data_IF_682587123976
#
_entry.id   IF_682587123976
#
_cell.length_a   1.000
_cell.length_b   1.000
_cell.length_c   1.000
_cell.angle_alpha   90.00
_cell.angle_beta   90.00
_cell.angle_gamma   90.00
#
_symmetry.space_group_name_H-M   'P 1'
#
loop_
_entity.id
_entity.type
_entity.pdbx_description
1 polymer ?
#
# COMPACT_ATOMS: atom_id res chain seq x y z
N UNK A 1 -41.81 -70.73 42.68
CA UNK A 1 -41.31 -71.61 42.70
C UNK A 1 -40.59 -72.39 41.42
N UNK A 2 -39.59 -72.85 40.97
CA UNK A 2 -39.24 -73.98 39.90
C UNK A 2 -39.47 -72.74 38.55
N UNK A 3 -37.48 -72.44 38.36
CA UNK A 3 -37.03 -73.53 37.56
C UNK A 3 -36.86 -72.99 35.87
N UNK A 4 -36.04 -72.50 35.42
CA UNK A 4 -34.71 -72.56 34.70
C UNK A 4 -35.07 -74.03 33.74
N UNK A 5 -34.34 -73.07 32.58
CA UNK A 5 -33.33 -73.88 31.47
C UNK A 5 -33.34 -73.28 29.97
N UNK A 6 -32.08 -73.44 29.66
CA UNK A 6 -31.14 -72.39 28.43
C UNK A 6 -32.04 -72.42 27.81
N UNK A 7 -31.05 -71.72 26.39
CA UNK A 7 -31.30 -71.34 25.11
C UNK A 7 -29.70 -71.10 24.77
N UNK A 8 -28.87 -72.07 23.77
CA UNK A 8 -27.94 -71.99 23.83
C UNK A 8 -27.74 -71.03 22.21
N UNK A 9 -26.91 -69.80 22.04
CA UNK A 9 -27.40 -69.39 20.98
C UNK A 9 -26.27 -69.38 20.06
N UNK A 10 -26.64 -70.03 18.76
CA UNK A 10 -25.83 -70.21 17.57
C UNK A 10 -24.76 -69.02 17.03
N UNK A 11 -23.96 -69.16 17.00
CA UNK A 11 -23.04 -67.94 16.75
C UNK A 11 -23.27 -67.27 14.73
N UNK A 12 -23.33 -66.79 14.64
CA UNK A 12 -22.98 -65.35 13.48
C UNK A 12 -21.87 -64.37 13.53
N UNK A 13 -20.23 -65.04 13.41
CA UNK A 13 -19.48 -64.14 13.55
C UNK A 13 -19.76 -62.91 12.03
N UNK A 14 -20.09 -61.33 12.72
CA UNK A 14 -20.20 -60.60 11.05
C UNK A 14 -18.67 -59.98 11.35
N UNK A 15 -17.47 -59.90 10.38
CA UNK A 15 -16.51 -58.81 10.40
C UNK A 15 -16.87 -57.96 9.55
N UNK A 16 -17.03 -56.60 11.03
CA UNK A 16 -17.39 -55.26 10.45
C UNK A 16 -15.76 -54.68 10.06
N UNK A 17 -15.81 -54.63 8.67
CA UNK A 17 -14.57 -53.79 8.39
C UNK A 17 -14.71 -52.79 8.15
N UNK A 18 -14.11 -51.54 9.06
CA UNK A 18 -14.39 -50.28 9.27
C UNK A 18 -13.53 -49.69 8.20
N UNK A 19 -13.57 -49.41 7.07
CA UNK A 19 -13.17 -48.49 6.43
C UNK A 19 -13.36 -47.05 6.58
N UNK A 20 -12.13 -46.92 7.27
CA UNK A 20 -11.48 -45.67 7.85
C UNK A 20 -11.35 -44.70 6.81
N UNK A 21 -12.40 -43.82 6.43
CA UNK A 21 -12.19 -42.82 4.97
C UNK A 21 -11.02 -41.53 5.74
N UNK A 22 -10.02 -41.76 5.66
CA UNK A 22 -8.58 -40.72 5.74
C UNK A 22 -9.14 -39.54 4.54
N UNK A 23 -10.09 -38.33 5.62
CA UNK A 23 -10.30 -37.01 4.84
C UNK A 23 -9.19 -36.33 4.79
N UNK A 24 -8.82 -36.23 3.80
CA UNK A 24 -7.23 -35.12 3.25
C UNK A 24 -8.23 -33.90 3.45
N UNK A 25 -7.95 -33.46 4.11
CA UNK A 25 -8.55 -31.70 4.96
C UNK A 25 -7.22 -31.12 3.76
N UNK A 26 -7.55 -31.00 2.54
CA UNK A 26 -6.62 -30.05 1.70
C UNK A 26 -7.01 -28.47 2.27
N UNK A 27 -5.68 -27.93 2.73
CA UNK A 27 -5.71 -26.05 2.85
C UNK A 27 -6.57 -25.86 2.27
N UNK A 28 -7.65 -24.74 2.16
CA UNK A 28 -8.40 -24.15 1.56
C UNK A 28 -7.64 -22.92 2.11
N UNK A 29 -6.84 -21.99 0.92
CA UNK A 29 -6.44 -21.34 0.82
C UNK A 29 -6.76 -19.89 1.71
N UNK A 30 -6.15 -19.42 2.46
CA UNK A 30 -7.00 -18.50 3.07
C UNK A 30 -7.13 -17.17 2.19
N UNK A 31 -7.98 -16.88 1.93
CA UNK A 31 -8.12 -15.93 0.80
C UNK A 31 -7.40 -14.66 1.15
N UNK A 32 -6.68 -13.88 0.91
CA UNK A 32 -5.99 -12.86 1.13
C UNK A 32 -6.90 -11.64 0.91
N UNK A 33 -7.31 -10.65 1.43
CA UNK A 33 -8.35 -9.86 1.70
C UNK A 33 -7.40 -8.90 -0.05
N UNK A 34 -8.41 -8.72 -1.10
CA UNK A 34 -7.97 -8.35 -2.26
C UNK A 34 -8.78 -6.96 -2.29
N UNK A 35 -8.04 -5.85 -2.28
CA UNK A 35 -8.70 -4.35 -2.42
C UNK A 35 -8.82 -3.84 -4.07
N UNK A 36 -8.89 -4.86 -4.81
CA UNK A 36 -9.48 -4.98 -6.10
C UNK A 36 -10.84 -5.23 -6.34
N UNK A 37 -11.60 -6.17 -4.43
CA UNK A 37 -13.13 -6.19 -4.58
C UNK A 37 -13.81 -4.97 -4.18
N UNK A 38 -12.70 -4.45 -3.24
CA UNK A 38 -13.46 -3.10 -2.31
C UNK A 38 -14.80 -1.98 -3.37
N UNK A 39 -15.95 -2.14 -3.54
CA UNK A 39 -16.74 -1.42 -3.90
C UNK A 39 -16.66 0.04 -3.85
N UNK A 40 -16.69 0.54 -4.98
CA UNK A 40 -16.99 2.11 -5.47
C UNK A 40 -17.54 2.69 -4.27
N UNK A 41 -17.56 3.69 -3.67
CA UNK A 41 -18.48 4.42 -2.89
C UNK A 41 -18.76 5.54 -3.43
N UNK A 42 -19.02 5.90 -4.40
CA UNK A 42 -19.42 7.01 -5.49
C UNK A 42 -20.09 6.88 -6.74
N UNK A 43 -20.94 6.91 -6.75
CA UNK A 43 -22.05 6.86 -8.25
C UNK A 43 -21.09 5.31 -8.85
N UNK A 44 -20.93 4.39 -8.27
CA UNK A 44 -20.22 3.42 -8.42
C UNK A 44 -19.42 2.97 -9.46
N UNK A 45 -18.39 4.38 -9.66
CA UNK A 45 -17.48 4.66 -10.59
C UNK A 45 -16.20 4.84 -9.62
N UNK A 46 -14.57 4.71 -9.89
CA UNK A 46 -13.44 5.52 -9.74
C UNK A 46 -13.85 6.72 -9.77
N UNK A 47 -12.84 7.90 -9.41
CA UNK A 47 -12.57 9.11 -9.64
C UNK A 47 -11.21 9.23 -10.18
N UNK A 48 -10.88 9.72 -11.28
CA UNK A 48 -9.85 10.34 -11.38
C UNK A 48 -9.08 11.58 -10.66
N UNK A 49 -8.11 11.33 -9.96
CA UNK A 49 -7.60 12.70 -8.84
C UNK A 49 -7.05 13.77 -10.26
N UNK A 50 -6.27 13.77 -11.11
CA UNK A 50 -6.07 14.15 -11.67
C UNK A 50 -6.86 14.62 -13.24
N UNK A 51 -8.17 14.51 -13.07
CA UNK A 51 -8.66 14.86 -13.79
C UNK A 51 -9.26 16.19 -13.64
N UNK A 52 -10.02 17.01 -14.55
CA UNK A 52 -11.00 18.36 -14.31
C UNK A 52 -12.35 17.74 -13.98
N UNK A 53 -12.66 16.51 -13.74
CA UNK A 53 -14.29 16.25 -13.50
C UNK A 53 -14.03 15.98 -11.81
N UNK A 54 -13.13 15.49 -11.17
CA UNK A 54 -12.71 15.39 -10.04
C UNK A 54 -12.71 17.04 -9.11
N UNK A 55 -12.65 18.10 -10.01
CA UNK A 55 -12.21 19.31 -9.35
C UNK A 55 -13.30 20.17 -9.84
N UNK A 56 -14.19 19.81 -10.71
CA UNK A 56 -15.14 20.85 -10.75
C UNK A 56 -16.34 21.13 -9.90
N UNK A 57 -17.29 22.01 -9.81
CA UNK A 57 -18.75 21.97 -9.22
C UNK A 57 -19.34 20.81 -9.69
N UNK A 58 -20.74 20.35 -9.27
CA UNK A 58 -21.58 19.69 -9.73
C UNK A 58 -22.55 19.92 -8.57
N UNK A 59 -23.84 19.76 -8.77
CA UNK A 59 -25.21 19.39 -7.97
C UNK A 59 -25.00 19.22 -6.56
N UNK A 60 -23.80 17.99 -6.32
CA UNK A 60 -23.88 17.40 -4.74
C UNK A 60 -22.30 17.89 -4.21
N UNK A 61 -21.45 18.75 -5.15
CA UNK A 61 -20.40 19.23 -4.71
C UNK A 61 -19.61 20.50 -5.22
N UNK A 62 -20.45 21.24 -4.72
CA UNK A 62 -20.18 22.74 -4.95
C UNK A 62 -19.06 23.41 -5.38
N UNK A 63 -18.04 22.57 -4.41
CA UNK A 63 -16.16 23.12 -4.89
C UNK A 63 -15.45 22.04 -5.15
N UNK A 64 -16.60 21.12 -5.86
CA UNK A 64 -15.80 19.77 -6.34
C UNK A 64 -15.61 18.45 -5.60
N UNK A 65 -15.14 17.30 -5.94
CA UNK A 65 -15.65 16.38 -5.00
C UNK A 65 -14.26 16.40 -4.23
N UNK A 66 -12.66 16.46 -5.35
CA UNK A 66 -11.49 16.27 -4.25
C UNK A 66 -11.68 17.46 -3.03
N UNK A 67 -12.27 18.48 -3.18
CA UNK A 67 -12.40 19.56 -1.95
C UNK A 67 -12.97 18.91 -1.15
N UNK A 68 -13.93 18.48 -1.19
CA UNK A 68 -15.24 17.64 -0.44
C UNK A 68 -14.52 16.33 0.67
N UNK A 69 -13.82 15.58 -0.62
CA UNK A 69 -13.14 14.35 0.17
C UNK A 69 -11.90 14.95 1.07
N UNK A 70 -11.21 15.80 0.99
CA UNK A 70 -10.29 16.61 1.41
C UNK A 70 -10.30 17.06 2.85
N UNK A 71 -11.88 17.97 2.48
CA UNK A 71 -11.87 18.57 3.97
C UNK A 71 -12.67 17.81 4.35
N UNK A 72 -13.30 16.83 4.56
CA UNK A 72 -13.56 16.11 5.73
C UNK A 72 -13.14 14.76 6.03
N UNK A 73 -11.96 14.47 5.33
CA UNK A 73 -11.55 12.83 5.72
C UNK A 73 -9.77 12.92 5.24
N UNK A 74 -9.71 14.43 5.11
CA UNK A 74 -8.27 14.48 5.21
C UNK A 74 -7.56 15.77 5.88
N UNK A 75 -8.16 15.53 6.87
CA UNK A 75 -7.47 16.84 7.94
C UNK A 75 -6.09 16.62 8.29
N UNK A 76 -5.32 17.63 8.66
CA UNK A 76 -4.04 17.07 9.23
C UNK A 76 -3.70 16.11 10.54
N UNK A 77 -4.68 15.66 11.22
CA UNK A 77 -4.41 15.23 12.19
C UNK A 77 -4.19 13.36 11.29
N UNK A 78 -5.17 13.54 10.24
CA UNK A 78 -4.88 12.27 9.02
C UNK A 78 -3.49 12.85 8.35
N UNK A 79 -2.48 13.57 8.16
CA UNK A 79 -2.04 13.51 7.22
C UNK A 79 -0.63 13.05 8.07
N UNK A 80 -0.85 13.44 8.97
CA UNK A 80 0.71 13.34 10.32
C UNK A 80 0.47 12.10 10.62
N UNK A 81 -0.53 11.18 10.48
CA UNK A 81 -0.68 9.63 11.59
C UNK A 81 -1.14 10.09 13.39
N UNK A 82 -1.94 11.08 13.73
CA UNK A 82 -1.93 11.44 14.94
C UNK A 82 -3.37 10.77 15.41
N UNK A 83 -4.52 10.85 14.88
CA UNK A 83 -5.28 10.10 14.54
C UNK A 83 -6.32 10.32 13.52
N UNK A 84 -7.42 9.28 12.93
CA UNK A 84 -8.50 9.83 12.08
C UNK A 84 -9.41 11.16 12.37
N UNK A 85 -10.47 11.41 11.17
CA UNK A 85 -11.22 12.55 11.33
C UNK A 85 -11.97 11.76 11.47
N UNK A 86 -12.70 11.48 11.16
CA UNK A 86 -14.30 10.72 11.07
C UNK A 86 -14.17 9.12 11.60
N UNK A 87 -13.25 8.61 11.50
CA UNK A 87 -13.27 7.22 11.97
C UNK A 87 -11.79 6.82 12.55
N UNK A 88 -11.24 5.66 13.04
CA UNK A 88 -10.36 5.46 13.62
C UNK A 88 -9.05 5.35 12.31
N UNK A 89 -7.84 5.56 12.49
CA UNK A 89 -6.62 5.07 11.14
C UNK A 89 -6.66 3.78 10.65
N UNK A 90 -6.90 3.20 10.00
CA UNK A 90 -6.80 3.83 8.42
C UNK A 90 -7.95 4.09 7.70
N UNK A 91 -9.23 4.20 8.30
CA UNK A 91 -10.39 4.57 7.79
C UNK A 91 -10.97 5.72 6.90
N UNK A 92 -10.47 6.56 7.52
CA UNK A 92 -10.59 8.18 6.91
C UNK A 92 -10.30 8.11 5.06
N UNK A 93 -8.45 7.37 5.07
CA UNK A 93 -7.80 6.79 4.22
C UNK A 93 -8.41 5.54 3.45
N UNK A 94 -9.12 5.27 3.77
CA UNK A 94 -9.45 4.09 3.05
C UNK A 94 -11.30 4.47 2.77
N UNK A 95 -11.60 5.18 3.19
CA UNK A 95 -13.04 5.93 2.21
C UNK A 95 -12.09 7.01 1.27
N UNK A 96 -11.16 7.72 1.34
CA UNK A 96 -10.48 8.47 -0.21
C UNK A 96 -10.05 7.22 -0.95
N UNK A 97 -9.49 6.39 -0.58
CA UNK A 97 -9.03 5.46 -1.76
C UNK A 97 -10.40 4.46 -2.52
N UNK A 98 -11.03 4.54 -1.63
CA UNK A 98 -12.63 3.73 -2.45
C UNK A 98 -12.93 4.70 -3.21
N UNK A 99 -12.79 6.43 -3.08
CA UNK A 99 -13.78 7.32 -4.28
C UNK A 99 -12.68 7.36 -5.38
N UNK A 100 -11.22 7.69 -4.82
CA UNK A 100 -9.95 8.59 -5.68
C UNK A 100 -9.36 7.41 -5.50
N UNK A 101 -8.94 6.17 -6.22
CA UNK A 101 -7.98 5.56 -5.93
C UNK A 101 -6.65 5.94 -5.90
N UNK A 102 -6.53 6.72 -7.19
CA UNK A 102 -5.00 7.31 -7.22
C UNK A 102 -4.86 8.60 -7.00
N UNK A 103 -5.31 9.09 -5.75
CA UNK A 103 -5.26 10.09 -4.46
C UNK A 103 -3.74 10.26 -3.79
N UNK A 104 -2.74 10.98 -4.41
CA UNK A 104 -1.34 10.52 -4.43
C UNK A 104 -0.91 10.84 -2.90
N UNK A 105 -1.78 11.90 -1.92
CA UNK A 105 -1.36 12.67 -0.73
C UNK A 105 -2.21 11.23 0.31
N UNK A 106 -2.94 10.86 -0.53
CA UNK A 106 -3.89 9.31 0.59
C UNK A 106 -3.27 7.91 0.18
N UNK A 107 -2.69 7.88 -0.37
CA UNK A 107 -1.59 7.22 -1.03
C UNK A 107 -0.38 6.87 0.05
N UNK A 108 0.23 8.05 -0.12
CA UNK A 108 1.40 8.49 0.46
C UNK A 108 1.01 8.41 2.35
N UNK A 109 0.24 8.74 2.72
CA UNK A 109 -0.51 8.53 4.01
C UNK A 109 -0.61 7.11 4.24
N UNK A 110 -1.03 6.49 3.41
CA UNK A 110 -1.75 4.79 4.00
C UNK A 110 -0.23 4.41 3.26
N UNK A 111 0.75 4.51 2.89
CA UNK A 111 2.07 3.93 2.54
C UNK A 111 2.98 3.99 4.13
N UNK A 112 2.71 5.02 4.64
CA UNK A 112 3.56 5.95 5.96
C UNK A 112 2.89 5.14 7.06
N UNK A 113 1.37 4.96 7.06
CA UNK A 113 0.62 4.49 8.15
C UNK A 113 0.91 2.91 8.40
N UNK A 114 1.09 1.88 7.12
CA UNK A 114 1.24 0.67 7.13
C UNK A 114 2.86 0.69 7.96
N UNK A 115 3.82 1.24 7.26
CA UNK A 115 5.00 1.15 7.85
C UNK A 115 5.50 1.36 8.86
N UNK A 116 4.45 2.74 9.66
CA UNK A 116 4.31 2.57 11.22
C UNK A 116 3.97 2.02 11.97
N UNK A 117 2.45 1.27 11.33
CA UNK A 117 1.85 -0.13 12.07
C UNK A 117 2.89 -1.32 12.00
N UNK A 118 3.72 -1.35 11.53
CA UNK A 118 5.00 -2.42 11.51
C UNK A 118 5.35 -2.61 12.12
N UNK A 119 6.43 -1.29 12.16
CA UNK A 119 7.64 -0.85 13.13
C UNK A 119 7.65 -0.26 14.62
N UNK A 120 6.20 0.56 15.03
CA UNK A 120 5.93 1.21 16.00
C UNK A 120 5.14 -0.13 16.72
N UNK A 121 5.57 -0.52 17.57
CA UNK A 121 4.29 -1.41 19.11
C UNK A 121 3.86 -0.27 19.24
N UNK A 122 4.25 1.21 20.37
CA UNK A 122 2.77 2.32 20.53
C UNK A 122 1.82 2.69 19.93
N UNK A 123 2.47 2.35 18.37
CA UNK A 123 1.82 3.30 16.99
C UNK A 123 0.48 2.25 17.21
N UNK A 124 1.05 0.77 16.82
CA UNK A 124 0.12 -0.67 17.04
C UNK A 124 -1.30 0.16 18.33
N UNK A 125 -0.38 0.04 19.33
CA UNK A 125 -1.77 -0.40 20.27
C UNK A 125 -2.11 1.29 20.72
N UNK A 126 -2.00 2.25 19.96
CA UNK A 126 -2.89 3.03 20.18
C UNK A 126 -4.53 3.03 20.00
N UNK A 127 -5.30 3.19 21.00
CA UNK A 127 -6.98 3.20 20.71
C UNK A 127 -7.55 4.02 19.28
N UNK A 128 -6.82 4.79 18.88
CA UNK A 128 -6.83 5.12 17.81
C UNK A 128 -6.91 4.68 16.23
N UNK A 129 -5.74 3.67 16.26
CA UNK A 129 -5.24 2.51 15.25
C UNK A 129 -6.10 1.31 15.12
N UNK A 130 -6.27 0.66 13.97
CA UNK A 130 -6.69 -0.30 13.65
C UNK A 130 -5.81 -0.97 12.74
N UNK A 131 -5.94 -2.55 12.97
CA UNK A 131 -5.25 -3.43 12.04
C UNK A 131 -5.11 -2.64 10.45
N UNK A 132 -4.41 -2.41 9.28
CA UNK A 132 -4.86 -2.17 8.02
C UNK A 132 -5.46 -3.81 7.56
N UNK A 133 -6.09 -4.10 6.93
CA UNK A 133 -6.98 -4.95 6.19
C UNK A 133 -6.24 -5.06 4.81
N UNK A 134 -6.00 -3.91 4.37
CA UNK A 134 -4.99 -4.41 2.67
C UNK A 134 -3.41 -3.88 2.54
N UNK A 135 -2.81 -3.95 1.99
CA UNK A 135 -1.26 -3.13 2.09
C UNK A 135 -1.49 -2.22 1.08
N UNK A 136 -0.66 -1.17 1.63
CA UNK A 136 -0.59 -0.23 1.12
C UNK A 136 -0.03 -0.39 -0.83
N UNK A 137 0.92 -1.49 -1.35
CA UNK A 137 0.72 -1.75 -2.36
C UNK A 137 -0.32 -2.44 -3.39
N UNK A 138 -0.88 -3.00 -3.01
CA UNK A 138 -2.26 -3.37 -3.04
C UNK A 138 -3.13 -1.91 -3.56
N UNK A 139 -3.04 -1.10 -3.42
CA UNK A 139 -4.12 0.15 -3.60
C UNK A 139 -3.23 0.97 -4.01
N UNK A 140 -1.43 0.92 -4.83
CA UNK A 140 -0.79 1.30 -5.38
C UNK A 140 -1.02 0.66 -7.11
N UNK A 141 -1.17 -1.01 -6.77
CA UNK A 141 -1.60 -1.48 -7.75
C UNK A 141 -2.93 -1.38 -8.42
N UNK A 142 -3.94 -1.02 -7.53
CA UNK A 142 -5.42 -0.80 -7.58
C UNK A 142 -5.33 0.20 -8.61
N UNK A 143 -4.70 1.89 -8.26
CA UNK A 143 -4.49 3.17 -8.60
C UNK A 143 -3.91 2.58 -10.21
N UNK A 144 -2.53 2.13 -10.30
CA UNK A 144 -2.40 1.90 -11.47
C UNK A 144 -3.08 1.35 -12.36
N UNK A 145 -4.06 0.40 -12.38
CA UNK A 145 -4.35 -0.40 -13.20
C UNK A 145 -6.17 0.64 -13.68
N UNK A 146 -6.27 1.38 -12.79
CA UNK A 146 -7.50 2.21 -12.70
C UNK A 146 -7.53 3.22 -13.48
N UNK A 147 -6.51 4.06 -12.91
CA UNK A 147 -5.52 4.69 -13.53
C UNK A 147 -3.96 4.94 -14.21
N UNK A 148 -3.71 4.62 -15.06
CA UNK A 148 -2.59 3.96 -15.94
C UNK A 148 -2.39 5.90 -16.43
N UNK A 149 -0.61 5.68 -16.15
CA UNK A 149 -0.34 6.66 -16.86
C UNK A 149 0.05 7.88 -16.00
N UNK A 150 -0.32 7.95 -15.19
CA UNK A 150 -0.05 9.54 -14.13
C UNK A 150 1.73 9.00 -13.48
N UNK A 151 2.33 10.36 -13.76
CA UNK A 151 3.65 10.29 -13.05
C UNK A 151 4.19 10.33 -11.50
N UNK A 152 2.87 11.44 -11.10
CA UNK A 152 2.95 11.76 -9.86
C UNK A 152 2.40 10.47 -8.68
N UNK A 153 1.65 9.73 -9.32
CA UNK A 153 1.20 8.58 -8.83
C UNK A 153 2.37 7.31 -8.95
N UNK A 154 2.76 6.87 -10.09
CA UNK A 154 4.23 6.58 -10.16
C UNK A 154 5.49 7.00 -8.91
N UNK A 155 5.52 8.38 -9.09
CA UNK A 155 6.88 9.01 -7.88
C UNK A 155 6.27 8.16 -6.60
N UNK A 156 4.72 8.06 -6.39
CA UNK A 156 4.53 7.87 -4.61
C UNK A 156 4.24 6.45 -4.51
N UNK A 157 4.38 6.06 -5.65
CA UNK A 157 4.27 4.64 -5.69
C UNK A 157 6.13 3.81 -5.63
N UNK A 158 6.87 4.71 -6.13
CA UNK A 158 8.50 4.84 -5.69
C UNK A 158 8.53 5.03 -4.66
N UNK A 159 8.23 6.09 -3.93
CA UNK A 159 8.80 6.35 -2.53
C UNK A 159 7.78 5.21 -1.91
N UNK A 160 7.15 4.73 -1.98
CA UNK A 160 6.56 3.66 -0.93
C UNK A 160 7.77 2.45 -0.93
N UNK A 161 8.09 1.88 -2.35
CA UNK A 161 9.16 0.81 -2.57
C UNK A 161 10.14 1.63 -1.60
N UNK A 162 10.90 3.00 -1.97
CA UNK A 162 11.90 3.32 -1.41
C UNK A 162 11.93 3.19 -0.04
N UNK A 163 10.66 3.53 0.94
CA UNK A 163 10.11 3.78 2.13
C UNK A 163 10.75 2.61 2.94
N UNK A 164 10.85 1.34 2.11
CA UNK A 164 10.27 -0.17 2.50
C UNK A 164 11.46 -0.83 1.95
N UNK A 165 12.78 0.00 1.58
CA UNK A 165 14.21 -0.57 1.51
C UNK A 165 14.22 -1.43 0.26
N UNK A 166 13.14 -1.61 -0.44
CA UNK A 166 13.12 -2.24 -1.91
C UNK A 166 13.74 -1.21 -3.28
N UNK A 167 14.45 -1.00 -3.17
CA UNK A 167 15.22 -0.02 -3.87
C UNK A 167 15.38 -0.33 -5.38
N UNK A 168 15.11 -1.55 -5.74
CA UNK A 168 14.87 -1.90 -7.27
C UNK A 168 13.40 -1.43 -7.45
N UNK A 169 12.27 -1.78 -6.81
CA UNK A 169 11.30 -1.81 -7.23
C UNK A 169 10.83 -0.02 -6.97
N UNK A 170 11.74 0.49 -6.65
CA UNK A 170 11.47 2.20 -6.25
C UNK A 170 12.25 2.38 -7.61
N UNK A 171 13.39 2.04 -8.33
CA UNK A 171 13.86 2.86 -9.53
C UNK A 171 12.79 2.23 -10.73
N UNK A 172 12.20 1.11 -10.46
CA UNK A 172 11.42 0.73 -11.57
C UNK A 172 10.18 1.58 -11.57
N UNK A 173 9.52 2.17 -10.30
CA UNK A 173 8.55 2.91 -10.90
C UNK A 173 9.04 4.47 -10.65
N UNK A 174 10.20 4.83 -10.54
CA UNK A 174 10.64 6.01 -10.85
C UNK A 174 10.89 6.50 -12.06
N UNK A 175 11.68 5.44 -12.75
CA UNK A 175 11.92 5.38 -14.17
C UNK A 175 10.54 5.89 -15.22
N UNK A 176 9.82 4.93 -14.29
CA UNK A 176 8.62 5.47 -15.48
C UNK A 176 7.60 6.63 -14.81
N UNK A 177 7.90 7.27 -13.87
CA UNK A 177 7.73 8.42 -13.87
C UNK A 177 8.63 9.29 -14.31
N UNK A 178 9.84 9.47 -14.22
CA UNK A 178 10.46 10.26 -15.28
C UNK A 178 10.34 10.16 -16.84
N UNK A 179 9.89 8.59 -17.81
CA UNK A 179 9.77 8.64 -18.57
C UNK A 179 8.53 9.37 -18.98
N UNK A 180 7.08 10.02 -17.97
CA UNK A 180 6.37 10.79 -18.12
C UNK A 180 6.69 12.16 -18.26
N UNK A 181 7.14 12.11 -17.10
CA UNK A 181 7.81 14.18 -16.89
C UNK A 181 9.08 13.99 -16.87
N UNK A 182 9.73 14.18 -17.55
CA UNK A 182 11.36 13.97 -17.32
C UNK A 182 11.84 15.39 -16.97
N UNK A 183 11.39 16.22 -16.36
CA UNK A 183 11.37 17.21 -15.98
C UNK A 183 11.29 17.50 -14.64
N UNK A 184 10.60 16.69 -13.86
CA UNK A 184 10.14 16.82 -13.06
C UNK A 184 11.14 16.70 -12.09
N UNK A 185 11.53 17.65 -11.06
CA UNK A 185 12.27 17.86 -10.25
C UNK A 185 12.22 17.16 -9.34
N UNK A 186 11.23 16.69 -8.53
CA UNK A 186 11.01 15.73 -7.34
C UNK A 186 11.31 14.34 -8.08
N UNK A 187 10.91 13.62 -9.14
CA UNK A 187 11.43 12.58 -9.46
C UNK A 187 12.89 12.36 -9.76
N UNK A 188 13.06 13.52 -10.33
CA UNK A 188 15.09 13.37 -10.79
C UNK A 188 15.80 13.43 -8.50
N UNK A 189 15.20 14.15 -8.44
CA UNK A 189 15.59 13.91 -6.87
C UNK A 189 15.23 12.84 -6.43
N UNK A 190 14.65 11.85 -6.47
CA UNK A 190 14.09 10.65 -6.09
C UNK A 190 14.89 9.32 -6.51
N UNK A 191 15.07 9.98 -7.58
CA UNK A 191 16.05 8.72 -8.90
C UNK A 191 17.46 8.83 -8.25
N UNK A 192 17.74 10.01 -8.14
CA UNK A 192 19.14 10.27 -7.80
C UNK A 192 19.48 9.60 -6.05
N UNK A 193 18.75 9.87 -5.40
CA UNK A 193 18.91 8.69 -3.86
C UNK A 193 18.56 7.38 -4.23
N UNK A 194 17.65 6.79 -5.33
CA UNK A 194 17.62 5.31 -5.03
C UNK A 194 18.99 5.10 -5.77
N UNK A 195 19.51 5.86 -7.01
CA UNK A 195 20.79 5.11 -7.43
C UNK A 195 21.65 5.27 -6.31
N UNK A 196 22.12 5.76 -5.45
CA UNK A 196 22.54 6.14 -4.27
C UNK A 196 22.53 5.16 -3.24
N UNK A 197 21.37 4.73 -3.19
CA UNK A 197 21.24 3.52 -2.23
C UNK A 197 21.39 2.48 -3.10
N UNK A 198 21.14 1.77 -4.11
CA UNK A 198 21.76 0.61 -5.19
C UNK A 198 23.60 1.17 -5.25
N UNK A 199 24.08 1.79 -4.80
CA UNK A 199 25.48 1.69 -5.16
C UNK A 199 25.74 2.63 -6.23
N UNK A 200 25.08 2.95 -6.90
CA UNK A 200 25.46 3.66 -8.71
C UNK A 200 25.62 5.07 -8.77
N UNK A 201 27.26 5.08 -7.85
CA UNK A 201 27.40 6.53 -7.37
C UNK A 201 27.07 7.45 -8.86
N UNK A 202 27.39 7.11 -10.10
CA UNK A 202 27.54 7.89 -11.68
C UNK A 202 26.09 8.36 -11.67
N UNK A 203 25.21 7.20 -11.78
CA UNK A 203 23.77 7.89 -11.74
C UNK A 203 23.07 8.90 -11.20
N UNK A 204 23.71 8.28 -9.56
CA UNK A 204 23.31 9.61 -8.42
C UNK A 204 23.96 11.00 -8.48
N UNK A 205 25.17 11.20 -9.11
CA UNK A 205 25.31 12.26 -9.30
C UNK A 205 25.20 13.10 -10.60
N UNK A 206 24.63 11.99 -11.69
CA UNK A 206 23.84 12.64 -13.04
C UNK A 206 22.19 13.33 -12.27
N UNK A 207 21.51 12.59 -11.99
CA UNK A 207 20.38 12.91 -11.24
C UNK A 207 20.86 14.32 -9.92
N UNK A 208 21.56 13.89 -9.32
CA UNK A 208 21.52 15.12 -8.14
C UNK A 208 22.26 16.65 -9.00
N UNK A 209 22.75 16.34 -10.02
CA UNK A 209 22.77 17.77 -10.82
C UNK A 209 21.82 18.03 -11.41
N UNK A 210 21.10 17.38 -12.33
CA UNK A 210 19.67 17.71 -12.60
C UNK A 210 18.53 18.70 -11.27
N UNK A 211 18.37 17.82 -10.19
CA UNK A 211 17.94 18.17 -9.16
C UNK A 211 18.63 19.36 -8.60
N UNK A 212 19.58 19.68 -8.30
CA UNK A 212 20.19 21.03 -7.86
C UNK A 212 20.45 21.86 -8.73
N UNK A 213 20.60 21.83 -9.54
CA UNK A 213 20.70 22.49 -10.97
C UNK A 213 19.27 23.57 -10.83
N UNK A 214 18.16 22.66 -10.89
CA UNK A 214 16.69 23.32 -10.82
C UNK A 214 16.54 24.10 -9.18
N UNK A 215 17.11 24.19 -8.28
CA UNK A 215 16.96 24.40 -7.03
C UNK A 215 16.51 23.44 -6.10
N UNK A 216 16.36 22.26 -6.09
CA UNK A 216 15.64 21.25 -5.04
C UNK A 216 16.60 21.47 -3.53
N UNK A 217 15.44 21.58 -2.67
CA UNK A 217 16.21 22.12 -1.23
C UNK A 217 16.68 21.36 -0.87
N UNK A 218 16.56 20.12 -0.58
CA UNK A 218 16.63 19.29 0.14
C UNK A 218 18.40 17.86 -0.06
N UNK A 219 18.94 18.38 0.91
CA UNK A 219 20.43 18.10 1.41
C UNK A 219 20.86 16.54 1.38
N UNK A 220 19.65 15.84 1.63
CA UNK A 220 20.19 14.16 1.66
C UNK A 220 20.18 13.22 0.69
N UNK A 221 20.26 13.81 -0.60
CA UNK A 221 21.28 12.75 -1.70
C UNK A 221 22.49 13.79 -1.83
N UNK A 222 23.11 14.77 -1.72
CA UNK A 222 23.90 15.11 -1.65
C UNK A 222 24.50 14.28 -0.33
N UNK A 223 24.08 14.55 0.36
CA UNK A 223 24.99 14.06 2.12
C UNK A 223 25.29 11.88 1.57
N UNK A 224 24.18 11.27 0.90
CA UNK A 224 24.34 10.25 0.80
C UNK A 224 25.54 9.98 -0.64
N UNK A 225 25.74 11.06 -1.60
CA UNK A 225 26.70 11.17 -2.44
C UNK A 225 28.08 11.12 -2.03
N UNK A 226 28.66 12.15 -1.09
CA UNK A 226 29.24 12.59 -0.10
C UNK A 226 29.94 10.92 0.74
N UNK A 227 29.21 10.23 1.26
CA UNK A 227 29.00 9.25 2.17
C UNK A 227 29.56 8.17 1.23
N UNK A 228 29.02 8.11 0.46
CA UNK A 228 29.55 6.56 -1.23
C UNK A 228 31.16 7.22 -1.11
N UNK A 229 31.25 8.25 -1.62
CA UNK A 229 32.78 8.83 -2.17
C UNK A 229 33.75 8.36 -1.14
N UNK A 230 33.16 8.98 0.09
CA UNK A 230 34.22 8.35 1.45
C UNK A 230 34.09 7.19 1.40
N UNK A 231 33.41 6.46 1.37
CA UNK A 231 33.43 4.73 1.13
C UNK A 231 34.44 3.85 0.56
N UNK A 232 33.76 4.45 -1.04
CA UNK A 232 34.48 3.95 -2.62
C UNK A 232 36.21 4.39 -1.49
N UNK A 233 36.87 5.20 -1.13
CA UNK A 233 38.28 6.03 -1.00
C UNK A 233 38.75 5.43 0.27
N UNK A 234 38.50 4.27 1.14
CA UNK A 234 38.94 3.96 2.08
C UNK A 234 39.04 2.53 1.96
N UNK A 235 38.50 1.63 0.13
CA UNK A 235 38.61 0.60 -0.23
C UNK A 235 40.56 0.73 -1.05
#
# INVERSE_FOLDING_TARGET
MSKQICYNAMMTKHRLQVLLLLILALPVPLAVADCFQLPWSRHDKPWDYYSNEARMPDGNTPQGLINLVEKHHFAQSVRTLQRGQTSPLPGDMMFILKIIPNHPLALDTYSRFEKRYRESESFRNDNYVRKPEFSADCFFKRAHQVFPGNAQTLLVWGLHFFRNDDYVNALDRLLAANALAPDDVEVQYNLGLTYAQLGNLEKAQEFAKLAYDAGYPLPGLKNKIDQLIAEQAAQ
#
